data_IF_900992815867
#
_entry.id   IF_900992815867
#
_cell.length_a   1.000
_cell.length_b   1.000
_cell.length_c   1.000
_cell.angle_alpha   90.00
_cell.angle_beta   90.00
_cell.angle_gamma   90.00
#
_symmetry.space_group_name_H-M   'P 1'
#
loop_
_entity.id
_entity.type
_entity.pdbx_description
1 polymer ?
#
# COMPACT_ATOMS: atom_id res chain seq x y z
N UNK A 1 31.87 41.93 11.68
CA UNK A 1 30.86 40.98 10.93
C UNK A 1 31.15 39.99 9.81
N UNK A 2 31.87 39.03 10.06
CA UNK A 2 32.42 38.46 8.55
C UNK A 2 31.41 37.79 8.01
N UNK A 3 31.42 38.12 6.42
CA UNK A 3 30.81 38.01 5.39
C UNK A 3 30.03 36.55 5.82
N UNK A 4 28.88 36.43 5.51
CA UNK A 4 28.35 35.59 5.28
C UNK A 4 28.48 34.04 4.19
N UNK A 5 29.22 33.42 4.56
CA UNK A 5 29.81 32.28 3.27
C UNK A 5 28.26 32.13 2.45
N UNK A 6 27.94 32.92 1.26
CA UNK A 6 27.19 32.36 0.59
C UNK A 6 27.83 31.07 -0.74
N UNK A 7 27.40 29.55 -0.28
CA UNK A 7 27.54 28.40 -0.50
C UNK A 7 27.04 28.27 -1.89
N UNK A 8 27.77 28.66 -3.31
CA UNK A 8 27.04 28.20 -4.83
C UNK A 8 27.05 27.05 -4.73
N UNK A 9 25.57 26.98 -4.58
CA UNK A 9 25.03 25.29 -5.02
C UNK A 9 23.98 25.56 -5.94
N UNK A 10 24.78 26.28 -7.38
CA UNK A 10 23.90 26.47 -8.26
C UNK A 10 24.31 24.87 -9.03
N UNK A 11 25.26 24.23 -9.23
CA UNK A 11 25.10 23.38 -9.73
C UNK A 11 24.27 22.13 -9.30
N UNK A 12 23.81 21.88 -7.98
CA UNK A 12 23.13 20.83 -7.56
C UNK A 12 21.62 21.52 -7.70
N UNK A 13 21.62 22.70 -7.80
CA UNK A 13 20.32 23.38 -8.19
C UNK A 13 19.62 22.69 -9.68
N UNK A 14 20.30 22.98 -10.58
CA UNK A 14 20.06 22.63 -11.63
C UNK A 14 20.13 20.72 -11.76
N UNK A 15 20.46 20.47 -11.23
CA UNK A 15 20.03 18.85 -11.73
C UNK A 15 19.22 18.68 -10.71
N UNK A 16 18.70 18.81 -9.49
CA UNK A 16 18.06 18.78 -8.90
C UNK A 16 16.18 19.48 -9.22
N UNK A 17 16.18 20.49 -10.19
CA UNK A 17 15.58 20.78 -10.95
C UNK A 17 15.05 20.56 -12.32
N UNK A 18 16.17 19.80 -13.43
CA UNK A 18 15.88 18.39 -13.74
C UNK A 18 15.22 17.13 -13.26
N UNK A 19 15.42 16.99 -12.42
CA UNK A 19 15.29 15.50 -11.58
C UNK A 19 14.00 15.56 -10.91
N UNK A 20 13.70 16.68 -10.44
CA UNK A 20 12.07 16.92 -10.20
C UNK A 20 11.38 16.90 -11.53
N UNK A 21 11.77 17.70 -12.55
CA UNK A 21 11.48 18.14 -13.75
C UNK A 21 10.85 16.58 -14.49
N UNK A 22 11.19 15.73 -14.65
CA UNK A 22 11.68 14.40 -15.30
C UNK A 22 10.29 13.53 -14.24
N UNK A 23 10.45 13.54 -13.22
CA UNK A 23 9.57 12.79 -11.94
C UNK A 23 8.25 13.57 -12.52
N UNK A 24 8.02 14.61 -12.36
CA UNK A 24 6.84 15.06 -12.88
C UNK A 24 6.28 14.47 -14.16
N UNK A 25 7.25 15.11 -15.19
CA UNK A 25 7.05 14.70 -16.93
C UNK A 25 6.44 12.98 -16.57
N UNK A 26 7.10 12.28 -15.66
CA UNK A 26 6.87 10.99 -16.26
C UNK A 26 5.20 10.63 -15.10
N UNK A 27 5.09 11.01 -14.19
CA UNK A 27 3.36 11.06 -13.82
C UNK A 27 2.62 11.84 -14.33
N UNK A 28 3.00 12.72 -15.37
CA UNK A 28 1.68 13.39 -15.85
C UNK A 28 1.78 12.66 -17.57
N UNK A 29 2.38 11.91 -17.97
CA UNK A 29 2.22 11.38 -19.44
C UNK A 29 1.55 10.16 -19.28
N UNK A 30 0.98 9.67 -17.63
CA UNK A 30 0.16 8.49 -17.72
C UNK A 30 -1.46 8.97 -17.14
N UNK A 31 -2.66 8.66 -17.55
CA UNK A 31 -3.56 8.78 -16.93
C UNK A 31 -3.46 8.35 -15.37
N UNK A 32 -4.67 8.92 -14.63
CA UNK A 32 -4.42 8.38 -13.30
C UNK A 32 -5.10 6.58 -13.42
N UNK A 33 -4.90 6.22 -12.25
CA UNK A 33 -4.67 4.69 -11.70
C UNK A 33 -6.22 4.64 -12.03
N UNK A 34 -7.12 3.30 -12.43
CA UNK A 34 -8.60 3.08 -12.41
C UNK A 34 -8.96 2.88 -11.16
N UNK A 35 -10.19 3.03 -11.47
CA UNK A 35 -11.31 2.98 -10.08
C UNK A 35 -12.41 1.99 -10.62
N UNK A 36 -12.90 0.57 -10.24
CA UNK A 36 -13.56 0.14 -10.96
C UNK A 36 -14.77 -0.25 -9.75
N UNK A 37 -16.01 -0.37 -10.46
CA UNK A 37 -17.20 -0.77 -9.61
C UNK A 37 -17.32 -2.39 -9.70
N UNK A 38 -17.13 -2.95 -8.58
CA UNK A 38 -17.23 -4.18 -8.26
C UNK A 38 -18.43 -4.20 -8.00
N UNK A 39 -19.54 -5.39 -9.05
CA UNK A 39 -20.92 -5.75 -9.06
C UNK A 39 -21.01 -6.47 -7.84
N UNK A 40 -22.00 -6.04 -6.71
CA UNK A 40 -22.41 -6.75 -5.55
C UNK A 40 -23.80 -7.34 -6.31
N UNK A 41 -24.19 -8.49 -5.66
CA UNK A 41 -25.63 -8.97 -5.74
C UNK A 41 -26.66 -8.22 -5.52
N UNK A 42 -28.01 -8.59 -5.82
CA UNK A 42 -28.90 -8.11 -5.45
C UNK A 42 -29.40 -7.54 -4.00
N UNK A 43 -29.01 -8.18 -3.03
CA UNK A 43 -29.37 -8.05 -1.82
C UNK A 43 -28.79 -6.71 -1.41
N UNK A 44 -27.68 -6.25 -2.09
CA UNK A 44 -27.04 -4.62 -1.86
C UNK A 44 -27.72 -3.60 -2.32
N UNK A 45 -28.72 -3.78 -3.01
CA UNK A 45 -29.93 -2.74 -3.23
C UNK A 45 -31.56 -2.84 -3.06
N UNK A 46 -31.74 -1.74 -2.63
CA UNK A 46 -33.20 -1.86 -1.93
C UNK A 46 -34.03 -0.23 -2.42
N UNK A 47 -34.93 0.17 -2.18
CA UNK A 47 -36.06 0.70 -1.81
C UNK A 47 -35.74 1.74 -0.93
N UNK A 48 -35.55 2.67 -0.88
CA UNK A 48 -35.91 3.52 0.52
C UNK A 48 -37.36 3.99 0.95
N UNK A 49 -37.02 4.82 2.19
CA UNK A 49 -38.66 5.10 2.66
C UNK A 49 -39.74 6.23 1.48
N UNK A 50 -38.59 7.04 0.77
CA UNK A 50 -39.52 7.75 0.25
C UNK A 50 -39.21 7.43 -1.50
N UNK A 51 -39.22 5.97 -1.59
CA UNK A 51 -39.32 5.12 -3.08
C UNK A 51 -38.30 5.30 -3.63
N UNK A 52 -37.06 5.58 -3.41
CA UNK A 52 -35.95 5.70 -4.54
C UNK A 52 -35.15 4.69 -3.97
N UNK A 53 -34.64 3.84 -5.24
CA UNK A 53 -33.55 2.67 -5.53
C UNK A 53 -32.77 3.33 -4.65
N UNK A 54 -31.94 2.35 -3.81
CA UNK A 54 -30.64 3.02 -3.48
C UNK A 54 -29.75 1.62 -3.15
N UNK A 55 -28.94 1.80 -2.43
CA UNK A 55 -28.11 0.48 -2.01
C UNK A 55 -26.00 0.97 -1.36
N UNK A 56 -25.57 -0.17 -1.43
CA UNK A 56 -24.19 -0.17 -1.28
C UNK A 56 -23.30 -0.63 -2.72
N UNK A 57 -22.48 0.31 -2.77
CA UNK A 57 -21.45 0.49 -3.70
C UNK A 57 -20.43 0.04 -3.21
N UNK A 58 -19.52 -0.70 -4.32
CA UNK A 58 -18.19 -0.75 -3.75
C UNK A 58 -17.60 -0.79 -4.94
N UNK A 59 -16.04 -0.03 -4.66
CA UNK A 59 -15.25 -0.19 -5.86
C UNK A 59 -13.93 -0.15 -5.10
N UNK A 60 -12.79 -0.48 -6.22
CA UNK A 60 -11.72 -1.00 -6.56
C UNK A 60 -10.53 -0.14 -6.97
N UNK A 61 -9.55 0.73 -5.85
CA UNK A 61 -8.90 1.72 -6.37
C UNK A 61 -7.54 0.45 -7.12
N UNK A 62 -7.40 0.86 -8.61
CA UNK A 62 -6.30 -0.29 -8.94
C UNK A 62 -4.99 0.12 -9.08
N UNK A 63 -3.94 0.27 -8.05
CA UNK A 63 -2.87 0.70 -8.16
C UNK A 63 -2.16 -0.22 -8.73
N UNK A 64 -2.32 -1.52 -9.15
CA UNK A 64 -1.38 -2.11 -9.82
C UNK A 64 -0.90 -1.88 -11.07
N UNK A 65 -1.60 -0.98 -12.12
CA UNK A 65 -1.72 -0.18 -13.17
C UNK A 65 -0.56 0.88 -13.51
N UNK A 66 0.45 0.86 -12.10
CA UNK A 66 1.60 2.08 -12.35
C UNK A 66 3.05 0.99 -12.54
N UNK A 67 3.55 1.97 -13.88
CA UNK A 67 4.54 1.31 -14.37
C UNK A 67 5.61 0.32 -13.69
N UNK A 68 5.50 -0.19 -12.29
CA UNK A 68 5.92 -0.35 -11.53
C UNK A 68 5.12 -1.51 -11.13
N UNK A 69 4.11 -1.73 -11.65
CA UNK A 69 2.86 -2.58 -11.06
C UNK A 69 2.46 -2.99 -9.39
N UNK A 70 2.77 -1.86 -8.84
CA UNK A 70 2.09 -1.63 -7.33
C UNK A 70 1.92 -0.10 -7.07
N UNK A 71 0.62 -0.50 -5.75
CA UNK A 71 0.83 1.08 -5.03
C UNK A 71 2.42 1.64 -4.40
N UNK A 72 3.31 1.02 -4.62
CA UNK A 72 4.35 1.60 -4.28
C UNK A 72 5.36 2.32 -5.03
N UNK A 73 4.96 2.52 -6.10
CA UNK A 73 5.28 3.40 -7.06
C UNK A 73 5.16 4.72 -6.90
N UNK A 74 3.53 5.34 -6.14
CA UNK A 74 3.37 6.15 -5.54
C UNK A 74 4.01 7.07 -4.31
N UNK A 75 4.69 6.00 -3.10
CA UNK A 75 5.31 6.11 -2.46
C UNK A 75 6.83 6.31 -2.89
N UNK A 76 7.41 5.92 -4.06
CA UNK A 76 8.68 5.62 -3.83
C UNK A 76 8.94 6.95 -4.74
N UNK A 77 7.97 8.18 -5.68
CA UNK A 77 7.73 9.18 -6.38
C UNK A 77 7.85 10.13 -4.99
N UNK A 78 6.93 9.99 -3.84
CA UNK A 78 6.49 10.89 -2.70
C UNK A 78 8.50 10.77 -2.19
N UNK A 79 9.02 9.72 -1.94
CA UNK A 79 10.14 9.74 -1.11
C UNK A 79 11.83 10.30 -2.16
N UNK A 80 11.18 10.27 -3.31
CA UNK A 80 12.63 10.60 -4.29
C UNK A 80 12.30 11.96 -4.48
N UNK A 81 11.02 12.64 -4.46
CA UNK A 81 11.20 14.32 -4.73
C UNK A 81 11.38 14.88 -2.98
N UNK A 82 10.52 14.28 -1.94
CA UNK A 82 11.55 14.90 -1.01
C UNK A 82 12.82 14.67 -0.63
N UNK A 83 13.64 13.57 -0.84
CA UNK A 83 14.85 13.43 -0.66
C UNK A 83 15.76 14.33 -1.45
N UNK A 84 15.15 14.62 -2.88
CA UNK A 84 15.97 15.64 -3.95
C UNK A 84 16.04 16.68 -3.51
N UNK A 85 14.20 17.32 -3.14
CA UNK A 85 14.36 18.87 -2.39
C UNK A 85 14.75 19.30 -1.05
N UNK A 86 14.83 18.24 0.05
CA UNK A 86 15.40 18.29 0.62
C UNK A 86 17.34 18.59 0.47
N UNK A 87 17.56 18.61 -0.63
CA UNK A 87 19.14 18.20 -0.85
C UNK A 87 19.53 16.85 -0.36
N UNK A 88 18.93 15.95 0.55
CA UNK A 88 19.78 14.54 0.20
C UNK A 88 20.28 14.01 -0.65
N UNK A 89 19.47 14.17 -1.97
CA UNK A 89 20.49 13.44 -3.32
C UNK A 89 20.60 14.59 -3.99
N UNK A 90 21.46 14.48 -4.66
CA UNK A 90 21.58 15.21 -5.62
C UNK A 90 22.79 14.34 -6.91
N UNK A 91 23.56 15.10 -7.92
CA UNK A 91 23.56 14.35 -8.96
C UNK A 91 25.19 13.12 -8.76
N UNK A 92 24.93 12.04 -8.72
CA UNK A 92 25.66 11.06 -8.48
C UNK A 92 25.65 10.34 -7.00
N UNK A 93 24.54 10.94 -6.25
CA UNK A 93 24.01 10.51 -4.82
C UNK A 93 23.51 8.85 -5.45
N UNK A 94 24.19 7.83 -4.14
CA UNK A 94 23.76 6.59 -4.37
C UNK A 94 22.68 6.37 -3.69
N UNK A 95 21.55 6.02 -4.16
CA UNK A 95 20.27 5.84 -3.31
C UNK A 95 20.45 4.47 -2.57
N UNK A 96 19.89 3.92 -1.32
CA UNK A 96 19.54 3.24 -0.87
C UNK A 96 18.32 2.67 -0.08
N UNK A 97 18.07 1.44 -0.19
CA UNK A 97 16.75 0.95 0.77
C UNK A 97 16.65 -0.20 0.59
N UNK A 98 16.36 -0.64 2.44
CA UNK A 98 16.07 -1.35 2.91
C UNK A 98 14.73 -2.54 2.85
N UNK A 99 14.83 -3.00 1.46
CA UNK A 99 13.97 -3.78 0.59
C UNK A 99 13.73 -4.88 -0.40
N UNK A 100 13.35 -5.65 -0.43
CA UNK A 100 13.38 -6.96 -1.16
C UNK A 100 11.88 -6.52 -2.36
N UNK A 101 11.42 -6.07 -1.82
CA UNK A 101 9.97 -6.23 -2.61
C UNK A 101 9.65 -4.81 -3.15
N UNK A 102 8.12 -4.65 -3.58
CA UNK A 102 7.51 -3.83 -4.28
C UNK A 102 8.15 -2.26 -4.27
N UNK A 103 8.93 -1.85 -3.10
CA UNK A 103 9.38 -0.54 -2.80
C UNK A 103 10.72 -0.60 -3.32
N UNK A 104 11.59 -1.53 -3.45
CA UNK A 104 12.68 -1.37 -3.85
C UNK A 104 12.82 -1.34 -5.80
N UNK A 105 11.90 -2.09 -6.19
CA UNK A 105 11.46 -2.14 -7.65
C UNK A 105 11.31 -0.49 -7.92
N UNK A 106 10.18 -0.24 -7.32
CA UNK A 106 9.75 1.34 -7.51
C UNK A 106 10.78 2.29 -7.66
N UNK A 107 11.70 2.13 -6.24
CA UNK A 107 13.01 3.14 -6.49
C UNK A 107 13.94 2.84 -7.52
N UNK A 108 14.00 1.59 -7.78
CA UNK A 108 14.84 1.45 -8.71
C UNK A 108 14.34 2.11 -10.28
N UNK A 109 13.25 2.29 -10.66
CA UNK A 109 12.60 2.97 -11.44
C UNK A 109 12.70 4.38 -11.54
N UNK A 110 12.61 4.95 -10.21
CA UNK A 110 13.00 6.50 -10.29
C UNK A 110 14.41 6.67 -10.34
N UNK A 111 15.31 6.09 -9.81
CA UNK A 111 17.15 6.02 -9.78
C UNK A 111 17.65 6.01 -11.17
N UNK A 112 16.73 4.83 -11.72
CA UNK A 112 16.91 4.70 -13.21
C UNK A 112 16.56 6.28 -13.73
N UNK A 113 14.80 7.06 -13.68
CA UNK A 113 14.59 8.13 -14.70
C UNK A 113 15.42 8.89 -14.26
N UNK A 114 16.74 9.66 -13.06
CA UNK A 114 16.94 10.35 -12.71
C UNK A 114 18.13 10.53 -12.67
N UNK A 115 18.79 9.46 -13.07
CA UNK A 115 20.20 8.67 -13.53
C UNK A 115 20.99 8.72 -12.10
N UNK A 116 20.85 8.18 -11.03
CA UNK A 116 21.19 8.22 -10.10
C UNK A 116 21.32 6.65 -9.42
N UNK A 117 22.26 6.18 -9.00
CA UNK A 117 22.69 4.40 -8.47
C UNK A 117 21.63 4.24 -7.44
N UNK A 118 21.33 2.34 -7.47
CA UNK A 118 20.29 2.06 -6.55
C UNK A 118 20.51 1.04 -5.61
N UNK A 119 20.73 0.78 -4.23
CA UNK A 119 21.30 -0.37 -3.78
C UNK A 119 19.81 -0.51 -3.30
N UNK A 120 19.29 -2.22 -3.23
CA UNK A 120 18.53 -2.45 -2.05
C UNK A 120 19.25 -3.64 -2.04
N UNK A 121 18.91 -3.07 -0.56
CA UNK A 121 19.34 -4.34 0.96
C UNK A 121 18.22 -4.85 0.83
N UNK A 122 18.50 -6.39 1.14
CA UNK A 122 18.38 -7.84 1.63
C UNK A 122 18.65 -8.81 1.73
N UNK A 123 18.04 -9.77 2.30
CA UNK A 123 18.25 -10.82 2.90
C UNK A 123 18.86 -11.74 1.87
N UNK A 124 20.01 -13.00 2.06
CA UNK A 124 20.10 -13.90 1.07
C UNK A 124 19.21 -14.88 0.45
N UNK A 125 18.31 -14.78 1.26
CA UNK A 125 16.96 -16.00 1.20
C UNK A 125 15.98 -15.18 0.37
N UNK A 126 15.98 -14.45 -0.50
CA UNK A 126 15.76 -13.62 -1.16
C UNK A 126 15.32 -14.30 -2.09
N UNK A 127 14.33 -14.69 -2.68
CA UNK A 127 14.02 -15.47 -3.89
C UNK A 127 14.61 -14.79 -5.57
N UNK A 128 15.06 -15.34 -6.56
CA UNK A 128 15.66 -14.59 -7.50
C UNK A 128 14.69 -14.14 -8.51
N UNK A 129 13.33 -14.12 -8.57
CA UNK A 129 12.68 -13.98 -9.39
C UNK A 129 12.57 -12.16 -8.64
N UNK A 130 12.30 -12.03 -7.78
CA UNK A 130 12.22 -10.51 -7.16
C UNK A 130 13.69 -10.12 -6.98
N UNK A 131 14.77 -10.42 -7.26
CA UNK A 131 16.15 -9.70 -7.18
C UNK A 131 16.07 -9.04 -9.04
N UNK A 132 15.50 -10.36 -9.54
CA UNK A 132 15.20 -9.91 -11.29
C UNK A 132 14.43 -8.78 -11.70
N UNK A 133 13.36 -8.59 -10.81
CA UNK A 133 12.63 -7.40 -10.78
C UNK A 133 13.33 -5.93 -10.52
N UNK A 134 14.39 -5.97 -9.77
CA UNK A 134 15.12 -4.77 -9.31
C UNK A 134 16.29 -4.27 -9.97
N UNK A 135 16.88 -5.63 -10.27
CA UNK A 135 17.88 -6.02 -11.40
C UNK A 135 17.21 -5.03 -13.13
N UNK A 136 16.14 -5.40 -13.27
CA UNK A 136 15.47 -5.07 -15.04
C UNK A 136 15.32 -3.30 -14.40
N UNK A 137 14.55 -2.76 -13.52
CA UNK A 137 14.91 -1.79 -13.40
C UNK A 137 16.34 -0.86 -13.43
N UNK A 138 17.40 -1.63 -13.18
CA UNK A 138 18.89 -1.00 -13.04
C UNK A 138 19.17 -1.03 -12.00
N UNK A 139 18.40 -1.36 -11.08
CA UNK A 139 18.88 -1.38 -9.54
C UNK A 139 19.66 -2.61 -8.99
N UNK A 140 20.86 -2.31 -8.28
CA UNK A 140 22.01 -3.37 -7.77
C UNK A 140 21.19 -4.03 -6.52
N UNK A 141 21.29 -5.62 -6.63
CA UNK A 141 21.12 -6.04 -5.00
C UNK A 141 22.06 -6.28 -4.43
N UNK A 142 22.28 -6.01 -3.01
CA UNK A 142 22.85 -6.36 -1.95
C UNK A 142 22.58 -7.34 -0.70
N UNK A 143 23.30 -8.57 -0.50
CA UNK A 143 22.47 -9.32 0.07
C UNK A 143 23.14 -9.66 1.63
N UNK A 144 22.85 -9.71 2.60
CA UNK A 144 22.61 -9.90 3.93
C UNK A 144 22.56 -11.50 4.34
N UNK A 145 22.95 -12.09 5.19
CA UNK A 145 23.38 -13.41 5.93
C UNK A 145 21.42 -13.33 6.46
N UNK A 146 21.63 -12.45 7.30
CA UNK A 146 20.34 -12.40 8.38
C UNK A 146 19.32 -11.14 8.00
N UNK A 147 18.24 -11.73 7.68
CA UNK A 147 17.09 -10.70 7.37
C UNK A 147 16.84 -9.37 8.89
N UNK A 148 17.42 -9.87 9.81
CA UNK A 148 17.53 -8.70 11.20
C UNK A 148 18.65 -7.89 10.42
N UNK A 149 19.81 -7.83 9.42
CA UNK A 149 20.94 -7.28 9.48
C UNK A 149 20.30 -6.38 8.19
N UNK A 150 19.29 -6.67 7.56
CA UNK A 150 19.07 -5.40 6.41
C UNK A 150 19.30 -4.08 6.79
N UNK A 151 18.91 -3.31 7.82
CA UNK A 151 19.02 -2.50 8.26
C UNK A 151 20.16 -1.85 8.64
N UNK A 152 20.24 -1.93 9.53
CA UNK A 152 21.77 -1.96 9.56
C UNK A 152 22.63 -1.46 8.59
N UNK A 153 23.21 -2.64 8.06
CA UNK A 153 24.17 -2.82 6.34
C UNK A 153 23.35 -1.72 5.87
N UNK A 154 21.95 -1.31 5.03
CA UNK A 154 21.88 -0.11 4.65
C UNK A 154 22.33 1.42 5.26
N UNK A 155 22.38 1.37 6.91
CA UNK A 155 22.99 2.24 7.54
C UNK A 155 24.09 2.44 7.33
N UNK A 156 25.19 1.24 6.90
CA UNK A 156 26.98 1.11 6.74
C UNK A 156 26.66 1.95 5.64
N UNK A 157 26.06 1.24 4.33
CA UNK A 157 26.54 1.62 3.18
C UNK A 157 26.46 2.91 3.17
N UNK A 158 25.67 3.74 3.31
CA UNK A 158 24.93 5.02 3.52
C UNK A 158 26.26 6.13 3.92
N UNK A 159 26.78 5.53 5.18
CA UNK A 159 28.09 5.96 5.63
C UNK A 159 29.14 6.03 4.90
N UNK A 160 29.59 4.40 4.22
CA UNK A 160 30.38 4.01 3.73
C UNK A 160 30.39 4.73 2.33
N UNK A 161 29.79 5.04 1.69
CA UNK A 161 28.94 4.82 0.03
C UNK A 161 28.96 6.42 0.28
N UNK A 162 29.12 7.50 1.45
CA UNK A 162 28.26 8.98 1.15
C UNK A 162 27.15 8.85 0.19
N UNK A 163 26.24 7.95 0.23
CA UNK A 163 24.52 8.00 0.10
C UNK A 163 23.53 8.33 0.44
N UNK A 164 22.43 7.86 0.18
CA UNK A 164 21.28 8.33 0.90
C UNK A 164 20.60 7.30 1.21
N UNK A 165 19.87 7.00 2.45
CA UNK A 165 19.47 5.71 2.34
C UNK A 165 17.78 6.19 3.01
N UNK A 166 16.54 5.96 1.99
CA UNK A 166 15.55 6.79 2.03
C UNK A 166 14.63 6.20 3.04
N UNK A 167 14.94 4.88 3.62
CA UNK A 167 14.11 4.34 5.20
C UNK A 167 12.68 5.03 5.13
N UNK A 168 11.73 4.32 4.13
CA UNK A 168 10.60 4.06 3.40
C UNK A 168 9.52 3.89 4.43
N UNK A 169 9.89 3.33 5.96
CA UNK A 169 9.50 3.00 7.22
C UNK A 169 9.19 4.30 7.96
N UNK A 170 9.90 4.91 8.40
CA UNK A 170 10.02 6.23 8.33
C UNK A 170 9.86 7.44 8.34
N UNK A 171 9.84 7.36 6.58
CA UNK A 171 9.62 8.55 5.80
C UNK A 171 8.47 8.75 5.00
N UNK A 172 7.99 7.15 5.02
CA UNK A 172 6.15 7.08 4.30
C UNK A 172 5.27 8.66 4.59
N UNK A 173 5.01 8.70 5.74
CA UNK A 173 4.11 9.28 6.07
C UNK A 173 4.36 10.81 6.02
N UNK A 174 5.59 11.34 6.17
CA UNK A 174 6.02 12.49 5.84
C UNK A 174 6.22 13.35 4.20
N UNK A 175 7.07 12.29 3.90
CA UNK A 175 7.20 12.62 1.81
C UNK A 175 5.81 12.44 0.98
N UNK A 176 4.91 12.25 1.57
CA UNK A 176 3.60 12.25 1.27
C UNK A 176 2.74 13.33 0.90
N UNK A 177 2.72 14.22 0.30
CA UNK A 177 1.88 15.52 0.34
C UNK A 177 0.48 14.96 0.58
N UNK A 178 0.15 15.38 1.91
CA UNK A 178 -1.38 14.41 1.54
C UNK A 178 -2.46 15.49 1.82
N UNK A 179 -1.77 16.61 1.16
CA UNK A 179 -3.06 17.80 0.90
C UNK A 179 -3.55 18.02 -0.54
N UNK A 180 -2.33 17.15 -1.59
CA UNK A 180 -3.01 17.02 -3.04
C UNK A 180 -1.74 16.61 -3.58
N UNK A 181 -1.40 16.86 -4.63
CA UNK A 181 -0.96 16.71 -5.72
C UNK A 181 -0.80 15.29 -6.22
N UNK A 182 -1.92 15.08 -6.52
CA UNK A 182 -2.56 13.56 -7.21
C UNK A 182 -2.01 12.44 -5.84
N UNK A 183 -1.88 13.06 -4.81
CA UNK A 183 -2.40 11.71 -3.89
C UNK A 183 -3.03 10.72 -4.03
N UNK A 184 -3.11 9.35 -3.39
CA UNK A 184 -3.92 8.55 -3.52
C UNK A 184 -5.50 9.03 -2.97
N UNK A 185 -5.69 9.82 -1.89
CA UNK A 185 -6.61 10.12 -1.30
C UNK A 185 -7.50 10.96 -2.46
N UNK A 186 -6.93 11.97 -2.90
CA UNK A 186 -7.16 13.12 -3.85
C UNK A 186 -7.84 12.14 -4.89
N UNK A 187 -7.08 11.55 -5.59
CA UNK A 187 -7.28 10.97 -7.04
C UNK A 187 -8.75 9.90 -7.05
N UNK A 188 -8.90 8.67 -4.78
CA UNK A 188 -10.01 8.40 -5.09
C UNK A 188 -11.40 9.32 -5.04
N UNK A 189 -10.86 10.67 -4.14
CA UNK A 189 -12.33 11.42 -4.47
C UNK A 189 -12.64 12.15 -5.78
N UNK A 190 -11.55 12.50 -6.29
CA UNK A 190 -12.17 12.91 -7.68
C UNK A 190 -12.36 11.92 -8.30
N UNK A 191 -12.01 11.45 -8.50
CA UNK A 191 -12.92 9.87 -9.34
C UNK A 191 -14.18 8.97 -8.86
N UNK A 192 -14.33 9.46 -7.53
CA UNK A 192 -16.21 9.45 -6.80
C UNK A 192 -16.64 10.45 -6.99
N UNK A 193 -16.59 11.30 -7.62
CA UNK A 193 -17.25 12.63 -7.62
C UNK A 193 -18.03 12.58 -8.54
N UNK A 194 -18.48 11.57 -9.58
CA UNK A 194 -19.40 11.78 -10.29
C UNK A 194 -20.21 10.48 -10.11
N UNK A 195 -20.04 9.56 -9.17
CA UNK A 195 -20.70 8.05 -9.11
C UNK A 195 -21.89 8.58 -7.84
N UNK A 196 -23.14 7.54 -7.92
CA UNK A 196 -23.96 7.63 -6.91
C UNK A 196 -24.02 8.31 -5.68
N UNK A 197 -22.78 7.51 -5.03
CA UNK A 197 -22.61 8.25 -3.52
C UNK A 197 -20.96 8.73 -3.53
N UNK A 198 -20.27 9.46 -3.83
CA UNK A 198 -19.43 10.61 -4.37
C UNK A 198 -18.61 10.38 -3.33
N UNK A 199 -18.98 11.14 -1.94
CA UNK A 199 -18.46 10.66 -0.35
C UNK A 199 -18.05 9.60 -0.11
N UNK A 200 -17.53 8.56 0.01
CA UNK A 200 -17.27 7.13 0.33
C UNK A 200 -17.68 7.25 1.99
N UNK A 201 -18.36 5.97 2.21
CA UNK A 201 -19.11 6.14 3.78
C UNK A 201 -18.01 5.56 4.55
N UNK A 202 -16.78 4.53 3.73
CA UNK A 202 -15.89 3.90 4.08
C UNK A 202 -14.64 3.36 2.80
N UNK A 203 -13.31 4.52 3.30
CA UNK A 203 -12.52 3.39 2.85
C UNK A 203 -11.57 2.34 3.72
N UNK A 204 -10.76 1.10 2.94
CA UNK A 204 -10.71 0.11 3.42
C UNK A 204 -9.21 -0.33 3.04
N UNK A 205 -8.04 -0.12 3.15
CA UNK A 205 -6.51 -0.41 3.36
C UNK A 205 -5.81 -0.53 4.05
N UNK A 206 -5.04 -1.95 3.47
CA UNK A 206 -3.91 -2.36 4.60
C UNK A 206 -2.58 -1.31 4.63
N UNK A 207 -2.07 -1.88 5.91
CA UNK A 207 -1.09 -1.29 6.46
C UNK A 207 0.09 -1.65 6.36
N UNK A 208 1.35 -1.92 5.43
CA UNK A 208 2.48 -2.01 5.74
C UNK A 208 3.63 -1.09 6.01
N UNK A 209 3.64 0.09 5.53
CA UNK A 209 4.20 1.33 6.28
C UNK A 209 3.46 2.11 7.12
N UNK A 210 2.55 1.94 6.52
CA UNK A 210 1.76 3.24 6.86
C UNK A 210 1.48 4.53 6.54
N UNK A 211 1.69 4.68 5.73
CA UNK A 211 1.95 6.28 4.68
C UNK A 211 0.67 6.33 3.94
N UNK A 212 -0.10 5.52 3.57
CA UNK A 212 -1.38 5.32 2.80
C UNK A 212 -2.64 5.38 3.29
N UNK A 213 -2.20 4.83 5.00
CA UNK A 213 -3.27 5.02 5.87
C UNK A 213 -3.66 6.23 6.65
N UNK A 214 -2.18 6.86 6.60
CA UNK A 214 -1.79 8.21 6.99
C UNK A 214 -2.29 9.34 5.75
N UNK A 215 -2.07 9.28 4.61
CA UNK A 215 -2.62 9.97 3.75
C UNK A 215 -3.87 10.10 3.76
N UNK A 216 -4.35 8.97 3.30
CA UNK A 216 -6.36 8.78 3.90
C UNK A 216 -6.95 9.71 5.02
N UNK A 217 -6.44 9.21 5.82
CA UNK A 217 -7.21 10.00 7.30
C UNK A 217 -6.31 11.07 7.41
N UNK A 218 -5.25 11.70 6.89
CA UNK A 218 -5.60 13.29 7.12
C UNK A 218 -6.11 14.32 6.12
N UNK A 219 -6.36 13.49 4.95
CA UNK A 219 -6.97 14.45 3.66
C UNK A 219 -8.40 14.14 4.07
N UNK A 220 -8.65 12.77 4.51
CA UNK A 220 -10.06 12.40 4.79
C UNK A 220 -10.67 14.30 6.40
N UNK A 221 -9.87 14.12 7.08
CA UNK A 221 -10.14 15.37 8.03
C UNK A 221 -9.72 16.36 7.52
N UNK A 222 -8.88 16.71 6.60
CA UNK A 222 -8.42 18.22 6.38
C UNK A 222 -9.59 18.84 5.03
N UNK A 223 -10.52 17.65 4.26
CA UNK A 223 -11.53 17.80 3.64
C UNK A 223 -12.83 18.14 4.29
N UNK A 224 -12.72 17.44 5.67
CA UNK A 224 -14.11 17.54 6.38
C UNK A 224 -14.78 16.44 5.49
N UNK A 225 -14.55 15.53 5.17
CA UNK A 225 -15.42 14.21 4.41
C UNK A 225 -16.16 13.35 5.77
N UNK A 226 -17.16 13.32 5.71
CA UNK A 226 -17.79 12.17 6.81
C UNK A 226 -17.12 10.99 6.53
N UNK A 227 -16.16 10.73 5.89
CA UNK A 227 -15.41 8.92 5.52
C UNK A 227 -15.17 8.62 6.80
N UNK A 228 -15.73 7.34 6.83
CA UNK A 228 -14.53 6.72 7.78
C UNK A 228 -13.43 5.64 7.35
N UNK A 229 -12.28 5.64 8.19
CA UNK A 229 -11.29 4.74 7.88
C UNK A 229 -10.73 3.83 8.39
N UNK A 230 -11.02 2.35 7.93
CA UNK A 230 -10.63 1.09 8.34
C UNK A 230 -9.01 0.64 7.73
N UNK A 231 -8.51 0.38 8.70
CA UNK A 231 -7.30 -0.56 8.40
C UNK A 231 -6.97 -1.28 8.65
N UNK A 232 -6.77 -2.49 7.74
CA UNK A 232 -7.03 -4.11 7.87
C UNK A 232 -5.45 -4.63 7.95
N UNK A 233 -5.41 -5.61 8.83
CA UNK A 233 -4.36 -6.08 9.62
C UNK A 233 -3.83 -7.64 9.27
N UNK A 234 -3.16 -7.95 9.00
CA UNK A 234 -2.94 -9.66 8.37
C UNK A 234 -2.23 -10.21 10.17
N UNK A 235 -2.65 -11.49 9.67
CA UNK A 235 -2.06 -12.49 10.77
C UNK A 235 -0.22 -11.71 11.44
N UNK A 236 0.09 -11.90 12.43
CA UNK A 236 1.15 -11.89 13.25
C UNK A 236 1.97 -10.43 13.13
N UNK A 237 1.17 -9.33 12.79
CA UNK A 237 1.59 -7.67 12.58
C UNK A 237 0.63 -7.66 13.96
N UNK A 238 1.91 -6.37 14.11
CA UNK A 238 1.42 -5.86 15.99
C UNK A 238 0.59 -4.44 15.24
N UNK A 239 0.24 -4.10 14.31
CA UNK A 239 -0.55 -2.81 13.97
C UNK A 239 -2.02 -2.81 15.02
N UNK A 240 -2.56 -3.81 15.01
CA UNK A 240 -4.02 -3.95 15.46
C UNK A 240 -3.28 -3.88 16.63
N UNK A 241 -3.12 -4.69 17.79
CA UNK A 241 -2.63 -4.61 18.97
C UNK A 241 -1.87 -3.23 19.55
N UNK A 242 -1.23 -3.02 18.62
CA UNK A 242 -0.85 -1.51 19.35
C UNK A 242 -2.33 -0.17 19.08
N UNK A 243 -3.12 -0.15 17.74
CA UNK A 243 -4.06 0.17 18.01
C UNK A 243 -4.66 0.43 19.05
N UNK A 244 -5.16 -0.91 19.35
CA UNK A 244 -5.61 -1.40 20.94
C UNK A 244 -5.42 -0.84 21.91
N UNK A 245 -4.23 -1.42 22.49
CA UNK A 245 -3.20 -0.57 23.37
C UNK A 245 -2.54 0.36 23.44
N UNK A 246 -2.54 1.41 22.05
CA UNK A 246 -1.64 2.44 22.25
C UNK A 246 0.01 2.41 22.60
N UNK A 247 0.05 1.04 22.67
CA UNK A 247 2.01 0.48 23.00
C UNK A 247 2.36 0.62 21.53
N UNK A 248 3.16 1.72 21.24
CA UNK A 248 3.98 1.66 20.10
C UNK A 248 5.12 1.34 20.40
N UNK A 249 5.66 0.03 21.19
CA UNK A 249 6.72 -0.57 21.49
C UNK A 249 6.43 -2.00 21.39
N UNK A 250 5.41 -2.38 21.01
CA UNK A 250 5.27 -3.95 20.67
C UNK A 250 5.75 -4.02 19.43
N UNK A 251 6.52 -5.74 19.56
CA UNK A 251 6.88 -6.23 18.73
C UNK A 251 6.89 -8.26 18.75
N UNK A 252 6.76 -8.49 17.55
CA UNK A 252 6.37 -9.85 17.16
C UNK A 252 7.57 -10.38 16.77
N UNK A 253 7.48 -11.95 17.03
CA UNK A 253 8.79 -13.14 16.40
C UNK A 253 8.36 -13.07 15.07
N UNK A 254 7.38 -13.22 14.83
CA UNK A 254 6.72 -13.80 13.62
C UNK A 254 6.36 -12.59 12.73
N UNK A 255 6.73 -12.37 11.23
CA UNK A 255 6.06 -11.48 10.31
C UNK A 255 4.83 -11.89 9.85
N UNK A 256 4.32 -11.21 9.21
CA UNK A 256 3.20 -11.71 8.14
C UNK A 256 3.24 -12.15 7.07
N UNK A 257 2.74 -13.12 6.99
CA UNK A 257 2.84 -14.05 5.81
C UNK A 257 1.97 -13.47 4.53
N UNK A 258 1.56 -12.18 4.45
CA UNK A 258 0.39 -11.51 3.50
C UNK A 258 1.69 -10.21 2.90
N UNK A 259 2.51 -10.48 1.86
CA UNK A 259 3.45 -9.54 1.73
C UNK A 259 2.81 -8.25 1.02
N UNK A 260 3.60 -7.18 1.61
CA UNK A 260 3.35 -5.75 1.19
C UNK A 260 2.66 -5.30 2.43
N UNK A 261 2.10 -5.59 3.25
CA UNK A 261 1.58 -5.16 4.35
C UNK A 261 1.83 -6.20 5.96
N UNK A 262 1.06 -5.45 6.74
CA UNK A 262 1.18 -6.12 8.44
C UNK A 262 3.26 -6.15 9.00
N UNK A 263 3.13 -6.06 10.15
CA UNK A 263 4.63 -5.13 10.47
C UNK A 263 5.13 -6.56 11.70
N UNK A 264 6.03 -6.97 12.08
CA UNK A 264 6.34 -7.17 13.60
C UNK A 264 6.56 -6.23 14.39
N UNK A 265 6.77 -4.98 14.06
CA UNK A 265 7.14 -4.05 15.00
C UNK A 265 6.20 -2.93 14.27
N UNK A 266 5.99 -1.96 15.46
CA UNK A 266 5.76 -0.32 14.81
C UNK A 266 6.28 0.49 14.52
N UNK A 267 5.83 0.95 12.99
CA UNK A 267 6.80 1.36 12.37
C UNK A 267 6.38 2.77 12.58
N UNK A 268 7.31 3.79 12.21
CA UNK A 268 7.29 5.31 12.53
C UNK A 268 6.02 5.91 11.70
N UNK A 269 6.03 5.35 10.29
CA UNK A 269 4.98 6.26 9.56
C UNK A 269 3.63 5.43 9.89
N UNK A 270 3.21 4.70 10.86
CA UNK A 270 1.96 4.13 11.55
C UNK A 270 1.14 5.06 12.48
N UNK A 271 0.57 5.94 11.89
CA UNK A 271 -0.40 7.21 12.80
C UNK A 271 -1.83 6.54 12.69
N UNK A 272 -1.88 5.98 14.32
CA UNK A 272 -2.90 5.17 14.89
C UNK A 272 -3.66 6.13 14.54
N UNK A 273 -3.87 7.03 14.91
CA UNK A 273 -5.00 8.69 15.34
C UNK A 273 -5.36 9.40 14.23
N UNK A 274 -5.57 8.67 13.17
CA UNK A 274 -6.16 9.32 11.95
C UNK A 274 -7.08 7.76 11.22
N UNK A 275 -6.53 6.76 12.00
CA UNK A 275 -7.59 5.61 12.12
C UNK A 275 -8.53 5.62 12.67
N UNK A 276 -10.14 5.13 12.29
CA UNK A 276 -11.11 5.21 12.80
C UNK A 276 -12.23 3.66 13.30
N UNK A 277 -11.10 2.64 12.31
CA UNK A 277 -10.77 1.33 12.77
C UNK A 277 -10.45 0.69 12.46
N UNK A 278 -9.63 -0.69 12.99
CA UNK A 278 -9.07 -1.82 12.70
C UNK A 278 -9.78 -3.20 12.64
N UNK A 279 -9.25 -3.86 11.93
CA UNK A 279 -10.14 -5.21 11.24
C UNK A 279 -8.62 -5.89 11.23
N UNK A 280 -8.50 -7.42 12.00
CA UNK A 280 -7.92 -8.34 12.19
C UNK A 280 -8.15 -9.44 11.03
N UNK A 281 -7.30 -9.74 10.09
CA UNK A 281 -8.06 -10.74 8.92
C UNK A 281 -6.94 -11.69 8.93
N UNK A 282 -7.37 -12.98 8.79
CA UNK A 282 -6.71 -14.08 8.90
C UNK A 282 -5.92 -14.34 7.15
N UNK A 283 -4.78 -14.91 7.31
CA UNK A 283 -3.86 -15.42 6.03
C UNK A 283 -4.40 -15.76 5.58
N UNK A 284 -5.12 -17.37 5.52
CA UNK A 284 -6.07 -17.93 4.99
C UNK A 284 -7.34 -17.31 4.28
N UNK A 285 -8.07 -15.87 5.06
CA UNK A 285 -8.88 -15.19 4.09
C UNK A 285 -8.02 -14.44 3.68
N UNK A 286 -7.48 -13.75 3.59
CA UNK A 286 -6.50 -13.03 2.72
C UNK A 286 -6.47 -13.64 1.55
N UNK A 287 -5.94 -14.79 1.53
CA UNK A 287 -5.64 -15.75 0.09
C UNK A 287 -6.89 -16.31 -0.65
N UNK A 288 -7.54 -16.86 0.13
CA UNK A 288 -8.95 -17.47 -0.54
C UNK A 288 -9.90 -15.89 -1.17
N UNK A 289 -9.81 -14.65 -0.63
CA UNK A 289 -10.64 -13.34 -0.98
C UNK A 289 -9.46 -13.12 -2.04
N UNK A 290 -8.02 -13.01 -2.41
CA UNK A 290 -7.47 -12.98 -3.69
C UNK A 290 -7.92 -13.64 -4.54
N UNK A 291 -7.76 -15.46 -4.67
CA UNK A 291 -8.18 -16.07 -5.36
C UNK A 291 -9.62 -15.86 -6.31
N UNK A 292 -10.55 -15.53 -5.13
CA UNK A 292 -11.95 -15.59 -5.70
C UNK A 292 -12.00 -13.93 -6.24
N UNK A 293 -11.71 -13.16 -6.25
CA UNK A 293 -11.40 -11.61 -6.89
C UNK A 293 -10.53 -12.25 -8.04
N UNK A 294 -9.62 -12.58 -8.24
CA UNK A 294 -8.45 -12.43 -9.28
C UNK A 294 -9.72 -13.54 -10.09
N UNK A 295 -10.38 -14.41 -10.09
CA UNK A 295 -11.07 -15.07 -10.88
C UNK A 295 -11.98 -14.03 -11.68
N UNK A 296 -13.15 -13.33 -10.39
CA UNK A 296 -14.06 -12.35 -11.24
C UNK A 296 -13.43 -11.33 -11.80
N UNK A 297 -12.33 -10.91 -11.13
CA UNK A 297 -11.82 -10.30 -12.20
C UNK A 297 -10.74 -10.34 -13.86
N UNK A 298 -10.53 -11.69 -14.09
CA UNK A 298 -9.77 -12.22 -14.49
C UNK A 298 -8.43 -12.17 -15.15
N UNK A 299 -7.68 -11.72 -14.03
CA UNK A 299 -6.69 -11.66 -13.96
C UNK A 299 -5.76 -11.63 -12.47
N UNK A 300 -4.75 -12.28 -11.35
CA UNK A 300 -4.48 -12.61 -10.71
C UNK A 300 -4.35 -10.89 -9.92
N UNK A 301 -4.49 -10.98 -8.61
CA UNK A 301 -4.60 -9.94 -7.54
C UNK A 301 -2.89 -10.49 -6.24
N UNK A 302 -2.03 -9.30 -5.78
CA UNK A 302 -1.71 -9.69 -4.62
C UNK A 302 -2.70 -10.14 -3.81
N UNK A 303 -2.27 -10.77 -2.25
CA UNK A 303 -2.54 -11.13 -1.15
C UNK A 303 -3.00 -10.08 -0.27
N UNK A 304 -2.45 -8.80 -0.53
CA UNK A 304 -2.78 -7.20 0.50
C UNK A 304 -4.24 -7.11 -0.46
N UNK A 305 -4.53 -7.44 -1.52
CA UNK A 305 -5.66 -7.07 -1.67
C UNK A 305 -6.94 -7.88 -1.75
N UNK A 306 -6.44 -9.56 -0.99
CA UNK A 306 -7.22 -10.08 -0.83
C UNK A 306 -7.70 -9.49 0.68
N UNK A 307 -6.77 -8.80 1.26
CA UNK A 307 -6.93 -8.79 2.64
C UNK A 307 -7.55 -7.43 2.73
N UNK A 308 -7.59 -6.53 1.99
CA UNK A 308 -7.99 -5.52 1.67
C UNK A 308 -10.06 -5.77 1.50
N UNK A 309 -10.12 -6.34 0.27
CA UNK A 309 -11.33 -6.81 0.17
C UNK A 309 -11.78 -7.47 1.04
N UNK A 310 -11.49 -8.68 2.08
CA UNK A 310 -11.93 -9.63 2.80
C UNK A 310 -12.47 -8.44 4.17
N UNK A 311 -12.17 -7.30 4.63
CA UNK A 311 -12.62 -6.17 5.62
C UNK A 311 -13.35 -5.15 4.76
N UNK A 312 -13.57 -4.77 3.73
CA UNK A 312 -14.52 -4.22 2.93
C UNK A 312 -15.82 -4.90 2.86
N UNK A 313 -15.93 -6.25 2.61
CA UNK A 313 -16.67 -6.97 2.10
C UNK A 313 -17.67 -7.75 3.55
N UNK A 314 -16.72 -7.46 4.89
CA UNK A 314 -17.12 -7.51 6.19
C UNK A 314 -18.10 -5.86 6.68
N UNK A 315 -17.44 -4.62 6.02
CA UNK A 315 -18.30 -3.58 6.24
C UNK A 315 -19.27 -3.67 5.63
N UNK A 316 -19.53 -3.84 4.37
CA UNK A 316 -20.37 -3.98 3.27
C UNK A 316 -21.57 -4.51 4.06
N UNK A 317 -21.21 -6.10 4.32
CA UNK A 317 -22.15 -6.96 5.34
C UNK A 317 -22.74 -6.55 6.39
N UNK A 318 -21.69 -5.71 6.80
CA UNK A 318 -22.62 -4.40 8.21
C UNK A 318 -23.50 -3.57 7.88
N UNK A 319 -23.09 -2.60 7.02
CA UNK A 319 -23.90 -1.60 6.20
C UNK A 319 -25.41 -2.04 5.77
N UNK A 320 -25.09 -3.58 4.84
CA UNK A 320 -26.34 -4.03 4.28
C UNK A 320 -27.50 -4.39 5.30
N UNK A 321 -26.93 -5.09 6.31
CA UNK A 321 -27.46 -5.05 7.93
C UNK A 321 -28.69 -4.22 8.31
N UNK A 322 -27.55 -3.05 8.18
CA UNK A 322 -28.46 -1.82 8.84
C UNK A 322 -29.15 -0.85 7.49
N UNK A 323 -29.19 -1.16 6.88
CA UNK A 323 -29.78 -0.70 5.67
C UNK A 323 -29.15 0.78 5.35
N UNK A 324 -27.70 0.77 5.66
CA UNK A 324 -27.19 2.01 5.28
C UNK A 324 -26.58 1.91 4.13
N UNK A 325 -27.32 2.86 3.50
CA UNK A 325 -26.78 3.29 1.65
C UNK A 325 -25.32 4.06 1.49
N UNK A 326 -24.61 3.29 1.08
CA UNK A 326 -23.19 4.73 0.33
C UNK A 326 -22.36 4.01 -0.12
N UNK A 327 -21.41 4.17 -0.50
CA UNK A 327 -20.12 3.69 -1.35
C UNK A 327 -18.88 3.36 -0.21
N UNK A 328 -17.95 2.07 -0.24
CA UNK A 328 -16.94 1.77 0.27
C UNK A 328 -16.16 1.59 -0.82
N UNK A 329 -14.84 1.94 -0.63
CA UNK A 329 -13.94 2.08 -1.86
C UNK A 329 -12.34 1.16 -0.96
N UNK A 330 -11.95 0.11 -1.45
CA UNK A 330 -10.69 -0.20 -1.23
C UNK A 330 -9.64 -0.12 -2.31
N UNK A 331 -8.19 -0.92 -2.14
CA UNK A 331 -7.50 -1.07 -2.89
C UNK A 331 -7.09 -2.19 -3.47
N UNK A 332 -6.75 -2.36 -4.58
CA UNK A 332 -5.91 -3.08 -5.21
C UNK A 332 -4.52 -3.07 -5.64
N UNK A 333 -3.98 -3.45 -4.56
CA UNK A 333 -2.62 -2.99 -4.22
C UNK A 333 -1.25 -2.94 -5.30
N UNK A 334 -1.30 -4.47 -5.79
CA UNK A 334 -0.62 -4.98 -6.82
C UNK A 334 -0.83 -6.02 -7.93
N UNK A 335 -0.31 -6.29 -8.84
CA UNK A 335 -0.39 -7.41 -9.82
C UNK A 335 -0.39 -8.99 -9.01
N UNK A 336 -1.06 -10.09 -8.85
CA UNK A 336 -0.77 -11.45 -7.94
C UNK A 336 -0.35 -12.29 -8.93
N UNK A 337 0.75 -12.17 -10.15
CA UNK A 337 1.74 -12.91 -11.06
C UNK A 337 2.49 -12.94 -10.36
N UNK A 338 3.52 -12.10 -9.65
CA UNK A 338 4.50 -12.32 -8.47
C UNK A 338 4.31 -13.23 -7.36
N UNK A 339 2.89 -13.57 -7.29
CA UNK A 339 2.45 -14.87 -6.68
C UNK A 339 1.83 -16.46 -6.96
N UNK A 340 2.01 -16.18 -8.35
CA UNK A 340 1.87 -17.48 -9.30
C UNK A 340 2.22 -18.71 -8.37
N UNK A 341 3.40 -18.81 -8.24
CA UNK A 341 3.96 -19.76 -7.17
C UNK A 341 3.62 -19.85 -5.87
N UNK A 342 2.87 -19.08 -4.64
CA UNK A 342 2.83 -19.00 -3.77
C UNK A 342 1.10 -19.17 -3.65
N UNK A 343 0.90 -17.86 -3.40
CA UNK A 343 -0.99 -18.28 -3.55
C UNK A 343 -1.64 -18.79 -4.44
N UNK A 344 -0.90 -19.02 -5.37
CA UNK A 344 -1.95 -19.87 -6.35
C UNK A 344 -0.97 -20.96 -6.83
N UNK A 345 -0.93 -21.35 -5.89
CA UNK A 345 -0.21 -22.86 -5.82
C UNK A 345 -0.44 -23.67 -4.52
N UNK A 346 -1.56 -24.94 -4.86
CA UNK A 346 -2.22 -25.28 -3.93
C UNK A 346 -1.32 -26.42 -3.18
N UNK A 347 -0.18 -26.97 -4.32
CA UNK A 347 0.84 -27.50 -2.96
C UNK A 347 1.73 -26.63 -2.08
N UNK A 348 2.03 -25.88 -2.71
CA UNK A 348 2.47 -24.18 -2.09
C UNK A 348 1.75 -23.75 -0.82
N UNK A 349 0.63 -23.81 -0.94
CA UNK A 349 -0.35 -23.46 0.17
C UNK A 349 -0.54 -24.54 0.93
N UNK A 350 -0.44 -25.93 0.88
CA UNK A 350 -0.50 -27.03 1.55
C UNK A 350 1.00 -27.59 2.73
N UNK A 351 1.97 -26.86 1.54
CA UNK A 351 2.90 -27.52 2.40
C UNK A 351 3.12 -25.75 3.64
N UNK A 352 2.77 -25.26 3.36
CA UNK A 352 2.48 -23.82 4.43
C UNK A 352 1.82 -24.25 5.48
N UNK A 353 0.52 -25.45 5.50
CA UNK A 353 -0.74 -25.45 6.14
C UNK A 353 -1.82 -24.02 6.08
N UNK A 354 -1.54 -23.69 4.79
CA UNK A 354 -3.45 -22.95 4.24
C UNK A 354 -4.47 -23.59 4.29
N UNK A 355 -5.57 -23.30 4.91
CA UNK A 355 -7.08 -23.91 4.70
C UNK A 355 -7.88 -22.70 4.29
N UNK A 356 -8.22 -22.76 2.94
CA UNK A 356 -8.92 -22.15 2.43
C UNK A 356 -10.31 -22.31 2.58
N UNK A 357 -11.06 -23.53 2.92
CA UNK A 357 -12.21 -23.91 3.17
C UNK A 357 -13.33 -23.13 3.87
N UNK A 358 -12.65 -22.59 4.81
CA UNK A 358 -13.56 -21.87 5.98
C UNK A 358 -13.95 -20.55 5.20
N UNK A 359 -12.94 -19.50 5.46
CA UNK A 359 -12.67 -18.24 4.48
C UNK A 359 -13.44 -18.50 3.09
N UNK A 360 -13.59 -19.57 2.88
CA UNK A 360 -14.33 -19.59 0.99
C UNK A 360 -15.65 -19.97 1.18
N UNK A 361 -16.16 -20.52 2.11
CA UNK A 361 -17.60 -20.76 2.49
C UNK A 361 -18.35 -19.23 3.34
N UNK A 362 -17.44 -18.83 3.55
CA UNK A 362 -18.04 -16.96 4.20
C UNK A 362 -18.23 -16.36 3.33
N UNK A 363 -17.22 -16.48 2.32
CA UNK A 363 -17.06 -15.61 0.62
C UNK A 363 -18.53 -15.98 0.55
N UNK A 364 -18.69 -16.75 -0.05
CA UNK A 364 -19.53 -18.01 -1.13
C UNK A 364 -21.12 -17.57 0.17
N UNK A 365 -21.37 -17.32 1.07
CA UNK A 365 -22.24 -17.47 1.79
C UNK A 365 -22.78 -15.85 1.78
N UNK A 366 -21.45 -14.89 2.11
CA UNK A 366 -21.79 -13.20 1.62
C UNK A 366 -22.28 -13.21 0.67
N UNK A 367 -22.20 -13.73 -0.39
CA UNK A 367 -22.15 -13.33 -2.00
C UNK A 367 -23.83 -13.79 -2.07
N UNK A 368 -24.26 -14.84 -1.65
CA UNK A 368 -25.50 -15.10 -1.74
C UNK A 368 -26.46 -14.76 -0.90
N UNK A 369 -26.07 -14.31 0.06
CA UNK A 369 -27.30 -13.81 1.27
C UNK A 369 -26.99 -12.19 1.56
N UNK A 370 -25.75 -11.78 1.77
CA UNK A 370 -25.26 -10.28 2.03
C UNK A 370 -24.54 -10.74 3.57
N UNK A 371 -25.06 -12.28 3.82
CA UNK A 371 -24.83 -12.21 5.83
C UNK A 371 -23.18 -12.45 5.73
N UNK A 372 -22.48 -12.01 6.45
CA UNK A 372 -21.01 -12.28 7.29
C UNK A 372 -21.40 -13.04 8.66
N UNK A 373 -20.68 -14.50 8.55
CA UNK A 373 -20.20 -15.42 8.99
C UNK A 373 -18.87 -15.58 9.52
N UNK A 374 -18.08 -15.09 8.95
CA UNK A 374 -16.74 -14.67 8.81
C UNK A 374 -16.68 -14.28 10.54
N UNK A 375 -14.99 -14.69 11.38
CA UNK A 375 -14.89 -13.66 12.29
C UNK A 375 -14.76 -12.60 12.53
N UNK A 376 -15.35 -11.46 13.56
CA UNK A 376 -14.76 -10.21 13.64
C UNK A 376 -14.01 -10.24 14.94
N UNK A 377 -13.01 -9.60 14.19
CA UNK A 377 -11.78 -9.80 15.37
C UNK A 377 -11.87 -8.92 16.37
#
# INVERSE_FOLDING_TARGET
VQPTRIVDHRRDRTWSENAVRLIEADGRRSADTHLHRLALPDWSRWTDDAGRDTGIELYLKDESTHPTGSLKHRLARSLFLYAICNGWVTEGTTVIEASSGSTAVSEAYFAKLIGVPFIAVMASSTSPAKTALIEREGGRCHFVDRPGDVYAEALRLEAELGGHFIDQFTMAERATDWRGNNNIAESIFAQMAEEDHPIPTWIVVGAGTGGTSATLGRYVRYRRHPTWLAVVDPQNSVFLPAYDTGDGALRSELGSRIEGIGRPRVEPSFVSQVIDRMIGVPDNASIATARLFSDRLGRRVGGSTGTNLWGALQIVAEMAAQRQPGSVVTLLCDSGDRYANTYFDDDWLSRQGFDLTEPTAVLDEFLASGHWTGATA
#
